data_IF_252867676349
#
_entry.id   IF_252867676349
#
_cell.length_a   1.000
_cell.length_b   1.000
_cell.length_c   1.000
_cell.angle_alpha   90.00
_cell.angle_beta   90.00
_cell.angle_gamma   90.00
#
_symmetry.space_group_name_H-M   'P 1'
#
loop_
_entity.id
_entity.type
_entity.pdbx_description
1 polymer ?
#
# COMPACT_ATOMS: atom_id res chain seq x y z
N UNK A 1 -12.06 -1.78 20.37
CA UNK A 1 -12.18 -2.80 19.10
C UNK A 1 -12.59 -1.88 18.21
N UNK A 2 -11.61 -1.12 17.17
CA UNK A 2 -12.25 -0.36 16.01
C UNK A 2 -11.86 -1.41 14.70
N UNK A 3 -12.46 -2.01 14.61
CA UNK A 3 -12.06 -3.02 13.11
C UNK A 3 -12.59 -1.72 12.38
N UNK A 4 -11.63 -1.49 11.44
CA UNK A 4 -12.11 -0.76 10.12
C UNK A 4 -11.77 -1.30 8.64
N UNK A 5 -12.46 -1.90 8.04
CA UNK A 5 -12.75 -2.62 7.12
C UNK A 5 -13.42 -2.28 5.71
N UNK A 6 -12.94 -1.55 5.15
CA UNK A 6 -13.31 -0.93 3.85
C UNK A 6 -12.96 -1.85 2.95
N UNK A 7 -13.87 -2.29 2.44
CA UNK A 7 -13.82 -3.55 0.78
C UNK A 7 -14.53 -2.44 0.50
N UNK A 8 -14.02 -2.19 -0.30
CA UNK A 8 -14.06 -1.15 -1.73
C UNK A 8 -13.95 -2.31 -2.95
N UNK A 9 -14.78 -3.01 -3.10
CA UNK A 9 -15.03 -3.66 -4.40
C UNK A 9 -14.74 -2.54 -5.29
N UNK A 10 -14.41 -3.63 -7.17
CA UNK A 10 -13.83 -2.94 -8.12
C UNK A 10 -15.34 -2.02 -8.52
N UNK A 11 -15.04 -1.16 -8.53
CA UNK A 11 -16.24 0.00 -8.86
C UNK A 11 -15.57 0.32 -10.22
N UNK A 12 -15.76 0.16 -11.45
CA UNK A 12 -15.30 -0.06 -12.49
C UNK A 12 -14.99 1.35 -13.33
N UNK A 13 -14.45 3.08 -12.12
CA UNK A 13 -14.03 3.26 -12.65
C UNK A 13 -12.74 3.79 -11.85
N UNK A 14 -12.36 3.16 -10.91
CA UNK A 14 -11.11 3.52 -9.78
C UNK A 14 -10.30 2.11 -9.85
N UNK A 15 -9.18 2.33 -9.05
CA UNK A 15 -8.05 1.26 -8.97
C UNK A 15 -8.69 0.29 -7.70
N UNK A 16 -8.59 -1.00 -7.97
CA UNK A 16 -9.18 -1.73 -6.76
C UNK A 16 -8.35 -2.60 -6.05
N UNK A 17 -8.43 -1.73 -4.93
CA UNK A 17 -7.79 -2.11 -3.56
C UNK A 17 -8.82 -3.28 -2.59
N UNK A 18 -8.42 -3.21 -1.23
CA UNK A 18 -8.49 -3.81 0.04
C UNK A 18 -7.42 -3.02 1.17
N UNK A 19 -8.15 -2.49 1.64
CA UNK A 19 -6.93 -1.53 2.99
C UNK A 19 -8.03 -2.12 4.33
N UNK A 20 -7.10 -2.93 5.11
CA UNK A 20 -7.86 -3.54 6.32
C UNK A 20 -6.69 -3.42 7.43
N UNK A 21 -7.38 -2.40 8.78
CA UNK A 21 -6.66 -2.22 9.74
C UNK A 21 -7.42 -3.02 11.26
N UNK A 22 -6.23 -3.66 11.44
CA UNK A 22 -6.50 -4.46 12.70
C UNK A 22 -5.81 -4.06 13.92
N UNK A 23 -6.35 -4.17 15.27
CA UNK A 23 -5.71 -3.58 16.29
C UNK A 23 -5.43 -4.86 17.18
N UNK A 24 -4.22 -5.73 17.37
CA UNK A 24 -4.06 -6.83 17.76
C UNK A 24 -3.43 -6.95 19.34
N UNK A 25 -3.17 -7.75 20.22
CA UNK A 25 -2.95 -8.17 21.17
C UNK A 25 -0.71 -8.24 21.55
N UNK A 26 -0.39 -7.85 22.61
CA UNK A 26 0.93 -8.18 22.08
C UNK A 26 1.42 -9.36 21.54
N UNK A 27 0.95 -10.37 22.02
CA UNK A 27 1.29 -11.98 21.68
C UNK A 27 0.65 -12.05 20.07
N UNK A 28 -0.08 -11.70 19.96
CA UNK A 28 -0.63 -11.41 17.67
C UNK A 28 0.36 -10.44 17.22
N UNK A 29 0.34 -9.22 17.59
CA UNK A 29 0.96 -8.88 16.76
C UNK A 29 2.71 -9.37 16.61
N UNK A 30 3.39 -9.40 18.06
CA UNK A 30 4.74 -10.10 17.77
C UNK A 30 4.89 -11.54 17.25
N UNK A 31 3.88 -12.43 17.13
CA UNK A 31 3.85 -13.62 15.93
C UNK A 31 3.78 -12.70 14.47
N UNK A 32 2.67 -11.71 14.40
CA UNK A 32 2.89 -11.62 13.13
C UNK A 32 3.75 -11.25 12.24
N UNK A 33 4.84 -10.26 13.19
CA UNK A 33 6.02 -9.42 12.85
C UNK A 33 6.88 -10.44 12.51
N UNK A 34 7.12 -11.58 13.38
CA UNK A 34 8.17 -12.74 13.46
C UNK A 34 7.53 -13.35 11.88
N UNK A 35 6.84 -13.48 11.36
CA UNK A 35 6.54 -13.87 10.09
C UNK A 35 6.79 -13.16 8.85
N UNK A 36 6.09 -11.91 8.92
CA UNK A 36 6.38 -10.71 8.28
C UNK A 36 8.00 -10.62 7.99
N UNK A 37 8.65 -10.87 8.84
CA UNK A 37 10.74 -10.39 8.88
C UNK A 37 10.72 -11.60 8.02
N UNK A 38 10.07 -12.83 8.01
CA UNK A 38 10.38 -13.98 6.67
C UNK A 38 9.95 -13.76 5.42
N UNK A 39 8.82 -13.15 5.67
CA UNK A 39 7.76 -13.07 4.08
C UNK A 39 8.55 -12.15 3.15
N UNK A 40 8.79 -10.84 3.80
CA UNK A 40 8.60 -9.98 3.31
C UNK A 40 9.68 -9.71 2.30
N UNK A 41 9.75 -9.41 1.05
CA UNK A 41 10.60 -9.42 -0.01
C UNK A 41 11.23 -7.90 0.14
N UNK A 42 10.91 -6.84 1.50
CA UNK A 42 11.30 -5.85 1.39
C UNK A 42 10.38 -5.15 2.79
N UNK A 43 11.69 -4.48 3.90
CA UNK A 43 11.40 -3.82 5.00
C UNK A 43 11.52 -2.51 4.81
N UNK A 44 10.78 -1.78 4.62
CA UNK A 44 11.24 -0.12 4.98
C UNK A 44 10.64 0.76 6.45
N UNK A 45 10.92 1.69 6.74
CA UNK A 45 10.56 2.32 7.75
C UNK A 45 9.96 3.49 6.28
N UNK A 46 8.66 3.85 7.34
CA UNK A 46 7.17 4.90 6.42
C UNK A 46 8.49 5.97 5.85
N UNK A 47 9.31 6.68 6.51
CA UNK A 47 10.35 7.79 6.25
C UNK A 47 11.42 7.78 5.63
N UNK A 48 11.83 6.42 4.77
CA UNK A 48 12.87 6.10 4.27
C UNK A 48 12.74 7.39 2.77
N UNK A 49 13.90 7.92 2.46
CA UNK A 49 13.90 9.04 1.66
C UNK A 49 13.47 8.22 0.27
N UNK A 50 14.03 7.27 -0.06
CA UNK A 50 13.75 6.53 -1.33
C UNK A 50 12.58 5.04 -1.27
N UNK A 51 11.48 5.46 -1.61
CA UNK A 51 10.07 4.60 -1.63
C UNK A 51 9.48 4.96 -3.04
N UNK A 52 8.73 3.78 -3.57
CA UNK A 52 8.18 4.30 -4.74
C UNK A 52 7.15 3.68 -4.49
N UNK A 53 6.16 5.34 -4.08
CA UNK A 53 4.58 5.09 -3.52
C UNK A 53 3.70 5.52 -4.74
N UNK A 54 2.49 4.68 -4.27
CA UNK A 54 1.89 4.17 -5.07
C UNK A 54 0.94 5.98 -4.97
N UNK A 55 0.83 7.13 -6.51
CA UNK A 55 0.56 8.65 -6.03
C UNK A 55 -0.83 8.68 -6.31
N UNK A 56 -1.97 7.61 -5.25
CA UNK A 56 -2.73 7.51 -5.70
C UNK A 56 -3.55 8.18 -4.36
N UNK A 57 -4.50 9.48 -4.50
CA UNK A 57 -5.68 9.65 -3.58
C UNK A 57 -7.25 8.92 -3.50
N UNK A 58 -7.52 8.06 -1.96
CA UNK A 58 -8.33 6.74 -2.16
C UNK A 58 -9.50 7.56 -1.84
N UNK A 59 -9.48 8.65 -1.21
CA UNK A 59 -10.60 9.57 -0.89
C UNK A 59 -11.54 10.19 -2.16
N UNK A 60 -11.03 10.64 -3.38
CA UNK A 60 -11.53 11.40 -4.59
C UNK A 60 -10.68 10.48 -5.73
N UNK A 61 -10.05 9.59 -5.70
CA UNK A 61 -10.20 8.45 -6.84
C UNK A 61 -9.04 8.98 -8.23
N UNK A 62 -8.16 10.13 -7.42
CA UNK A 62 -7.12 10.98 -8.39
C UNK A 62 -5.84 10.20 -8.49
N UNK A 63 -5.07 10.22 -9.43
CA UNK A 63 -3.45 10.33 -9.67
C UNK A 63 -3.20 11.82 -8.55
N UNK A 64 -1.98 11.31 -7.72
CA UNK A 64 -1.49 12.77 -7.18
C UNK A 64 -0.14 13.36 -8.26
N UNK A 65 -0.15 13.92 -9.26
CA UNK A 65 0.82 14.51 -10.35
C UNK A 65 1.87 15.21 -9.23
N UNK A 66 1.65 15.67 -7.80
CA UNK A 66 2.56 15.96 -7.67
C UNK A 66 4.21 15.06 -6.43
N UNK A 67 3.25 13.98 -6.48
CA UNK A 67 4.26 12.73 -6.31
C UNK A 67 4.70 11.46 -7.05
N UNK A 68 3.91 11.90 -8.16
CA UNK A 68 4.61 11.05 -9.44
C UNK A 68 5.83 11.03 -9.42
N UNK A 69 6.15 12.44 -9.51
CA UNK A 69 7.37 13.17 -10.03
C UNK A 69 8.69 12.80 -8.82
N UNK A 70 8.44 12.72 -7.64
CA UNK A 70 9.26 12.35 -6.02
C UNK A 70 9.36 10.99 -6.28
N UNK A 71 8.37 10.03 -6.59
CA UNK A 71 9.04 8.44 -6.67
C UNK A 71 10.16 8.05 -6.37
N UNK A 72 10.87 7.12 -5.78
CA UNK A 72 11.92 6.62 -6.14
C UNK A 72 12.25 5.85 -6.87
N UNK A 73 12.43 6.17 -8.17
CA UNK A 73 12.97 5.32 -9.21
C UNK A 73 13.67 4.41 -9.35
N UNK A 74 14.44 3.93 -7.98
CA UNK A 74 16.03 3.17 -8.21
C UNK A 74 15.53 1.61 -8.21
N UNK A 75 16.32 1.30 -9.09
CA UNK A 75 16.33 -0.29 -9.37
C UNK A 75 15.84 -1.21 -8.10
N UNK A 76 14.80 -2.25 -8.57
CA UNK A 76 14.34 -2.85 -7.29
C UNK A 76 13.50 -2.53 -6.61
N UNK A 77 13.57 -1.05 -6.47
CA UNK A 77 12.39 -0.30 -5.85
C UNK A 77 10.77 -1.29 -6.03
N UNK A 78 10.09 -1.60 -5.24
CA UNK A 78 8.91 -1.95 -5.32
C UNK A 78 7.89 -0.91 -4.76
N UNK A 79 6.82 -1.07 -5.21
CA UNK A 79 5.67 -0.19 -5.50
C UNK A 79 4.88 -0.52 -3.86
N UNK A 80 4.93 0.96 -2.77
CA UNK A 80 4.49 0.61 -1.89
C UNK A 80 3.27 1.40 -1.69
N UNK A 81 1.78 1.36 -0.73
CA UNK A 81 0.73 1.93 -0.60
C UNK A 81 1.12 3.23 -0.21
N UNK A 82 0.06 4.35 -0.59
CA UNK A 82 -0.05 5.81 -0.20
C UNK A 82 -0.59 5.70 0.76
N UNK A 83 -0.07 5.27 2.26
CA UNK A 83 -1.09 5.73 3.27
C UNK A 83 -1.01 7.44 3.43
N UNK A 84 -0.66 8.29 3.03
CA UNK A 84 -1.02 9.65 3.86
C UNK A 84 -2.09 10.06 3.04
N UNK A 85 -2.58 8.74 2.10
CA UNK A 85 -3.71 9.27 1.28
C UNK A 85 -4.97 8.26 0.93
N UNK A 86 -4.92 7.36 2.00
CA UNK A 86 -6.01 6.54 2.50
C UNK A 86 -7.19 7.23 2.87
N UNK A 87 -8.56 6.75 2.64
CA UNK A 87 -9.65 7.35 2.96
C UNK A 87 -9.48 7.31 4.56
N UNK A 88 -8.77 6.87 5.20
CA UNK A 88 -8.84 6.91 6.70
C UNK A 88 -7.39 7.51 7.33
N UNK A 89 -8.04 8.56 8.33
CA UNK A 89 -7.05 9.17 9.51
C UNK A 89 -6.46 8.17 10.18
N UNK A 90 -4.84 8.65 9.54
CA UNK A 90 -3.86 7.67 10.39
C UNK A 90 -3.24 9.07 11.88
N UNK A 91 -2.57 8.31 12.52
CA UNK A 91 -2.61 9.36 13.67
C UNK A 91 -0.65 9.61 13.04
N UNK A 92 -0.15 11.15 13.26
CA UNK A 92 0.89 11.48 12.99
C UNK A 92 2.50 10.65 13.24
N UNK A 93 2.22 9.67 14.41
CA UNK A 93 2.76 9.08 14.67
C UNK A 93 3.25 7.64 13.91
N UNK A 94 2.20 7.33 13.22
CA UNK A 94 2.42 6.31 11.96
C UNK A 94 2.84 6.91 10.91
N UNK A 95 2.67 7.79 10.41
CA UNK A 95 3.37 8.63 9.53
C UNK A 95 5.52 8.62 9.76
N UNK A 96 5.45 8.51 10.93
CA UNK A 96 7.29 8.88 11.41
C UNK A 96 7.58 7.44 11.85
N UNK A 97 6.82 6.54 12.45
CA UNK A 97 7.26 5.74 12.69
C UNK A 97 7.13 4.09 12.06
N UNK A 98 6.06 3.94 11.30
CA UNK A 98 5.30 3.01 11.53
C UNK A 98 6.45 2.23 10.34
N UNK A 99 6.92 0.77 10.38
CA UNK A 99 7.52 -0.28 9.68
C UNK A 99 6.68 -0.86 8.63
N UNK A 100 6.96 -0.68 7.39
CA UNK A 100 6.35 -1.18 6.08
C UNK A 100 7.08 -2.58 5.98
N UNK A 101 6.16 -4.10 5.88
CA UNK A 101 6.58 -5.25 5.60
C UNK A 101 5.71 -5.41 3.67
N UNK A 102 6.32 -5.15 2.80
CA UNK A 102 5.92 -5.07 1.66
C UNK A 102 6.03 -6.80 1.45
N UNK A 103 4.93 -7.33 1.00
CA UNK A 103 5.07 -8.78 1.07
C UNK A 103 5.38 -9.28 -0.58
N UNK A 104 4.62 -9.17 -1.15
CA UNK A 104 4.48 -8.62 -3.01
C UNK A 104 4.48 -7.81 -3.87
N UNK A 105 5.27 -7.52 -4.75
CA UNK A 105 4.41 -6.62 -5.97
C UNK A 105 5.14 -7.44 -7.53
N UNK A 106 4.21 -6.91 -7.70
CA UNK A 106 4.76 -7.36 -9.60
C UNK A 106 3.83 -6.87 -10.64
N UNK A 107 4.39 -6.57 -11.72
CA UNK A 107 4.32 -6.05 -12.29
C UNK A 107 3.23 -7.04 -13.99
N UNK A 108 2.23 -6.51 -14.57
CA UNK A 108 1.59 -7.16 -15.36
C UNK A 108 0.03 -7.54 -15.07
N UNK A 109 -0.63 -7.85 -15.81
CA UNK A 109 -2.14 -7.87 -15.99
C UNK A 109 -2.61 -8.86 -14.83
N UNK A 110 -3.39 -8.41 -13.73
CA UNK A 110 -3.66 -9.38 -12.46
C UNK A 110 -5.28 -9.62 -13.05
N UNK A 111 -5.92 -8.48 -13.19
CA UNK A 111 -7.59 -8.15 -13.67
C UNK A 111 -7.65 -7.88 -14.92
N UNK A 112 -9.23 -8.36 -15.69
CA UNK A 112 -9.50 -8.44 -16.27
C UNK A 112 -9.69 -6.67 -16.96
N UNK A 113 -10.12 -6.17 -18.27
CA UNK A 113 -10.05 -4.95 -18.24
C UNK A 113 -11.15 -3.80 -18.05
N UNK A 114 -12.56 -4.76 -17.41
CA UNK A 114 -13.55 -4.37 -17.41
C UNK A 114 -13.45 -4.32 -15.32
N UNK A 115 -12.21 -4.18 -15.08
CA UNK A 115 -12.12 -4.44 -13.50
C UNK A 115 -10.47 -3.65 -13.19
N UNK A 116 -10.34 -2.70 -14.57
CA UNK A 116 -8.95 -1.94 -15.03
C UNK A 116 -8.98 -0.97 -15.00
N UNK A 117 -10.47 0.01 -15.24
CA UNK A 117 -10.51 1.06 -15.83
C UNK A 117 -9.74 2.33 -15.62
N UNK A 118 -8.42 2.31 -15.00
CA UNK A 118 -7.73 3.40 -14.63
C UNK A 118 -6.33 2.48 -15.49
N UNK A 119 -5.83 3.05 -16.32
CA UNK A 119 -4.24 2.85 -17.25
C UNK A 119 -3.30 3.40 -16.14
N UNK A 120 -2.50 2.58 -15.31
CA UNK A 120 -1.63 2.67 -14.59
C UNK A 120 -2.24 4.12 -13.21
N UNK A 121 -1.32 3.98 -12.04
CA UNK A 121 -1.78 4.90 -11.48
C UNK A 121 -0.74 5.77 -11.34
N UNK A 122 -0.17 6.69 -12.36
CA UNK A 122 1.19 7.63 -12.17
C UNK A 122 2.76 6.82 -11.52
N UNK A 123 2.71 5.82 -11.72
CA UNK A 123 4.12 5.26 -11.78
C UNK A 123 4.33 4.92 -12.87
N UNK A 124 6.00 4.51 -12.88
CA UNK A 124 7.33 5.03 -14.26
C UNK A 124 6.28 3.08 -15.21
N UNK A 125 6.48 3.44 -16.66
CA UNK A 125 5.39 2.80 -17.31
C UNK A 125 5.49 1.44 -17.08
N UNK A 126 6.55 0.70 -16.78
CA UNK A 126 7.15 -0.43 -16.46
C UNK A 126 5.74 -0.97 -15.61
N UNK A 127 5.15 -0.16 -14.74
CA UNK A 127 4.57 -0.64 -14.00
C UNK A 127 2.85 -0.02 -14.32
N UNK A 128 2.96 -0.07 -15.59
CA UNK A 128 1.86 0.38 -15.75
C UNK A 128 0.51 -0.45 -15.16
N UNK A 129 0.22 -1.38 -15.25
CA UNK A 129 -0.48 -2.82 -14.70
C UNK A 129 0.53 -3.60 -13.24
N UNK A 130 0.14 -3.92 -12.44
CA UNK A 130 0.39 -4.27 -11.44
C UNK A 130 -0.28 -4.47 -10.54
N UNK A 131 0.11 -5.26 -9.59
CA UNK A 131 0.07 -4.91 -7.81
C UNK A 131 1.09 -4.88 -6.71
N UNK A 132 0.27 -4.57 -5.62
CA UNK A 132 1.50 -4.54 -4.32
C UNK A 132 0.42 -5.39 -3.28
N UNK A 133 1.51 -5.51 -2.28
CA UNK A 133 0.32 -6.34 -1.01
C UNK A 133 1.46 -5.57 0.23
N UNK A 134 1.16 -5.83 1.04
CA UNK A 134 1.71 -6.00 2.47
C UNK A 134 0.95 -5.46 3.93
N UNK A 135 2.09 -5.74 4.51
CA UNK A 135 1.48 -4.88 6.12
C UNK A 135 2.57 -3.96 6.66
N UNK A 136 2.35 -2.74 6.93
CA UNK A 136 2.51 -1.64 7.83
C UNK A 136 1.72 -1.72 9.47
N UNK A 137 3.10 -1.78 10.07
CA UNK A 137 3.13 -1.87 12.06
C UNK A 137 3.52 -0.59 12.56
N UNK A 138 2.31 -0.18 13.41
CA UNK A 138 2.92 0.72 14.04
C UNK A 138 1.96 -0.19 16.22
N UNK A 139 3.09 -0.11 16.85
CA UNK A 139 2.51 -0.71 17.96
C UNK A 139 2.49 -1.96 17.97
N UNK A 140 1.07 -2.38 18.33
CA UNK A 140 0.04 -3.28 18.04
C UNK A 140 -0.74 -3.19 16.89
N UNK A 141 -1.00 -1.94 16.44
CA UNK A 141 -2.07 -1.65 15.25
C UNK A 141 -1.15 -2.18 13.59
N UNK A 142 -2.06 -3.00 12.72
CA UNK A 142 -1.76 -3.33 11.61
C UNK A 142 -2.54 -3.53 10.35
N UNK A 143 -1.70 -2.78 9.06
CA UNK A 143 -2.70 -1.77 8.32
C UNK A 143 -2.24 -3.08 7.10
N UNK A 144 -3.01 -3.74 7.02
CA UNK A 144 -2.81 -4.39 5.60
C UNK A 144 -3.45 -3.75 4.29
N UNK A 145 -2.34 -3.90 2.95
CA UNK A 145 -2.72 -3.24 2.10
C UNK A 145 -2.93 -4.29 1.09
N UNK A 146 -3.84 -4.44 -0.31
CA UNK A 146 -3.43 -5.06 -1.56
C UNK A 146 -3.93 -4.44 -2.45
N UNK A 147 -3.67 -3.56 -3.22
CA UNK A 147 -4.12 -2.30 -4.58
C UNK A 147 -3.16 -2.84 -5.92
N UNK A 148 -4.54 -3.15 -6.92
CA UNK A 148 -4.38 -3.75 -8.26
C UNK A 148 -4.44 -2.97 -9.17
N UNK A 149 -3.84 -2.18 -10.35
CA UNK A 149 -4.30 -1.36 -11.62
C UNK A 149 -3.73 -2.00 -12.91
#
# INVERSE_FOLDING_TARGET
MYLFMDLIFPRGKYMSYIHLGLSLDDKEIRSLEMRLMTEAKGIYAITDSCLMVIPYNYENFKIIESDTLKNCIAPRTLPVSNFKNWDVYFPPEFLKDAKIYLLDAKQGRFLEDDNLPISGVGLPKEWLHGYTKGVAILKNDAMYWLEVW
#
